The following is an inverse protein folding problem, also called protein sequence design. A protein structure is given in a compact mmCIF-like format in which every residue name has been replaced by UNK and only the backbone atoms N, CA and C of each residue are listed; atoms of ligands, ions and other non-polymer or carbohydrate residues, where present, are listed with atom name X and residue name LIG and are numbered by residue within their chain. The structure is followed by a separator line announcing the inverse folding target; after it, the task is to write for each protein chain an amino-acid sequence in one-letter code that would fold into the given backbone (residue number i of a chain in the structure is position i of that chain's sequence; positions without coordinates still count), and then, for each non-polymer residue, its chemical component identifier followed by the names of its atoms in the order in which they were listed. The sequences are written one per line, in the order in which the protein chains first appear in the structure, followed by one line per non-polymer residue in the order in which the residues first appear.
data_IF_032440192589
#
_entry.id   IF_032440192589
#
_cell.length_a   1.000
_cell.length_b   1.000
_cell.length_c   1.000
_cell.angle_alpha   90.00
_cell.angle_beta   90.00
_cell.angle_gamma   90.00
#
_symmetry.space_group_name_H-M   'P 1'
#
loop_
_entity.id
_entity.type
_entity.pdbx_description
1 polymer ?
#
# COMPACT_ATOMS: atom_id res chain seq x y z
N UNK A 1 3.48 -1.85 -28.99
CA UNK A 1 4.26 -1.69 -28.22
C UNK A 1 3.70 -1.97 -26.89
N UNK A 2 3.30 -2.23 -25.81
CA UNK A 2 2.70 -2.17 -24.80
C UNK A 2 4.13 -1.86 -23.75
N UNK A 3 3.74 -0.08 -23.92
CA UNK A 3 4.61 -0.24 -22.65
C UNK A 3 4.09 -0.13 -21.00
N UNK A 4 4.62 -1.08 -20.67
CA UNK A 4 4.70 -1.60 -19.34
C UNK A 4 4.73 -0.40 -18.51
N UNK A 5 3.87 0.11 -17.86
CA UNK A 5 3.68 1.61 -17.42
C UNK A 5 4.39 0.63 -16.05
N UNK A 6 5.75 0.74 -15.71
CA UNK A 6 6.41 0.40 -14.18
C UNK A 6 6.22 1.77 -13.58
N UNK A 7 5.01 2.94 -13.38
CA UNK A 7 4.83 3.62 -12.47
C UNK A 7 5.11 2.57 -11.25
N UNK A 8 6.09 3.19 -10.47
CA UNK A 8 6.07 2.48 -8.88
C UNK A 8 5.23 3.94 -8.61
N UNK A 9 4.10 3.69 -8.66
CA UNK A 9 3.51 4.88 -7.41
C UNK A 9 3.54 4.75 -6.42
N UNK A 10 3.94 5.03 -5.31
CA UNK A 10 5.23 4.50 -4.23
C UNK A 10 4.51 6.04 -3.88
N UNK A 11 4.08 5.67 -1.81
CA UNK A 11 3.86 6.92 -1.34
C UNK A 11 4.60 6.24 0.32
N UNK A 12 5.48 7.43 0.69
CA UNK A 12 5.46 6.88 2.29
C UNK A 12 4.49 6.98 3.05
N UNK A 13 5.18 5.95 4.22
CA UNK A 13 3.65 5.64 5.45
C UNK A 13 3.03 7.02 5.95
N UNK A 14 3.71 7.90 6.32
CA UNK A 14 3.43 8.93 6.73
C UNK A 14 2.54 9.84 5.61
N UNK A 15 2.67 10.03 4.20
CA UNK A 15 2.00 10.36 2.85
C UNK A 15 0.53 9.42 3.18
N UNK A 16 0.89 8.32 3.75
CA UNK A 16 -0.67 7.44 3.38
C UNK A 16 -1.11 7.73 4.04
N UNK A 17 -0.72 8.05 5.52
CA UNK A 17 -1.56 8.02 6.89
C UNK A 17 -2.31 9.67 6.76
N UNK A 18 -1.53 10.59 6.01
CA UNK A 18 -2.26 11.56 6.06
C UNK A 18 -3.46 11.52 4.79
N UNK A 19 -2.99 10.92 3.68
CA UNK A 19 -4.30 10.61 3.01
C UNK A 19 -5.84 9.69 3.28
N UNK A 20 -5.52 9.00 4.06
CA UNK A 20 -6.24 8.34 4.82
C UNK A 20 -7.01 8.84 6.18
N UNK A 21 -6.15 10.19 6.64
CA UNK A 21 -6.30 10.54 7.71
C UNK A 21 -6.35 9.95 9.21
N UNK A 22 -5.92 8.68 9.23
CA UNK A 22 -5.13 8.08 10.48
C UNK A 22 -3.99 8.45 10.92
N UNK A 23 -3.48 8.10 12.05
CA UNK A 23 -1.76 8.41 12.57
C UNK A 23 -0.81 7.15 11.74
N UNK A 24 0.36 7.89 11.55
CA UNK A 24 1.47 6.95 11.22
C UNK A 24 1.67 5.81 12.00
N UNK A 25 1.63 5.98 13.09
CA UNK A 25 1.30 4.44 13.85
C UNK A 25 0.46 2.85 13.07
N UNK A 26 -0.55 3.58 12.65
CA UNK A 26 -1.75 3.01 12.30
C UNK A 26 -1.15 2.63 10.88
N UNK A 27 -0.85 3.80 10.16
CA UNK A 27 -0.62 3.08 8.41
C UNK A 27 0.61 2.08 8.34
N UNK A 28 1.71 2.62 9.76
CA UNK A 28 2.53 1.42 9.73
C UNK A 28 2.43 0.09 9.97
N UNK A 29 1.58 -0.16 10.71
CA UNK A 29 0.95 -1.52 11.61
C UNK A 29 0.15 -2.25 10.10
N UNK A 30 -0.87 -0.96 9.50
CA UNK A 30 -1.36 -2.01 8.62
C UNK A 30 -0.19 -1.99 7.26
N UNK A 31 1.09 -1.48 7.00
CA UNK A 31 2.32 -1.81 5.94
C UNK A 31 2.70 -3.20 6.38
N UNK A 32 2.59 -3.34 7.69
CA UNK A 32 3.54 -4.11 8.60
C UNK A 32 2.63 -5.82 8.89
N UNK A 33 1.70 -5.58 8.95
CA UNK A 33 1.05 -6.65 9.53
C UNK A 33 0.37 -7.41 7.64
N UNK A 34 -0.04 -6.44 6.29
CA UNK A 34 0.06 -6.45 5.08
C UNK A 34 -1.63 -6.61 5.09
N UNK A 35 -1.87 -5.17 5.47
CA UNK A 35 -3.44 -4.76 5.82
C UNK A 35 -3.51 -4.03 4.85
N UNK A 36 -2.48 -3.35 4.04
CA UNK A 36 -2.05 -2.84 2.94
C UNK A 36 -1.53 -2.91 2.22
N UNK A 37 -0.80 -2.36 0.52
CA UNK A 37 -0.09 -3.20 -0.37
C UNK A 37 1.19 -2.58 0.21
N UNK A 38 2.23 -3.01 0.21
CA UNK A 38 3.45 -2.37 0.91
C UNK A 38 4.57 -3.09 0.30
N UNK A 39 5.67 -2.24 -0.31
CA UNK A 39 7.56 -2.68 -0.57
C UNK A 39 7.92 -2.36 0.53
N UNK A 40 8.62 -3.71 0.80
CA UNK A 40 10.11 -3.12 1.89
C UNK A 40 11.32 -2.87 0.50
N UNK A 41 11.35 -1.79 0.62
CA UNK A 41 12.60 -1.00 0.12
C UNK A 41 14.15 -0.73 0.96
N UNK A 42 14.62 -2.24 0.98
CA UNK A 42 15.16 -2.00 1.96
C UNK A 42 15.40 -1.50 3.56
N UNK A 43 15.88 -0.41 4.48
CA UNK A 43 15.46 -0.37 5.67
C UNK A 43 13.98 0.64 5.97
N UNK A 44 13.25 0.24 4.64
CA UNK A 44 11.86 1.64 4.38
C UNK A 44 10.95 0.76 3.43
N UNK A 45 9.82 0.72 4.52
CA UNK A 45 8.51 0.36 3.71
C UNK A 45 7.76 1.08 3.20
N UNK A 46 7.45 1.16 1.41
CA UNK A 46 6.81 2.02 0.91
C UNK A 46 4.90 1.37 0.44
N UNK A 47 3.89 2.21 0.52
CA UNK A 47 2.85 1.86 0.25
C UNK A 47 2.78 1.82 -1.85
N UNK A 48 2.25 0.86 -1.75
CA UNK A 48 2.05 0.67 -3.18
C UNK A 48 0.57 0.78 -3.56
N UNK A 49 0.58 1.99 -3.98
CA UNK A 49 -0.95 2.96 -4.49
C UNK A 49 -1.43 2.20 -5.36
N UNK A 50 -0.73 1.69 -6.22
CA UNK A 50 -1.13 1.34 -7.73
C UNK A 50 -1.97 0.10 -7.33
N UNK A 51 -1.32 -0.82 -6.83
CA UNK A 51 -2.09 -1.83 -6.14
C UNK A 51 -3.13 -1.42 -5.34
N UNK A 52 -3.28 -1.18 -4.49
CA UNK A 52 -4.33 -0.43 -3.10
C UNK A 52 -5.51 0.64 -4.54
N UNK A 53 -5.12 1.10 -5.55
CA UNK A 53 -6.39 1.55 -6.40
C UNK A 53 -6.82 0.55 -7.31
N UNK A 54 -5.85 -0.96 -7.52
CA UNK A 54 -6.07 -1.48 -8.26
C UNK A 54 -7.26 -2.30 -7.62
N UNK A 55 -7.16 -2.76 -6.33
CA UNK A 55 -8.13 -3.83 -5.52
C UNK A 55 -9.63 -2.30 -4.92
N UNK A 56 -9.14 -1.20 -5.36
CA UNK A 56 -10.20 -0.35 -5.02
C UNK A 56 -11.24 0.19 -6.64
N UNK A 57 -10.09 -0.27 -7.23
CA UNK A 57 -11.29 -0.57 -8.80
C UNK A 57 -11.81 -1.53 -9.21
N UNK A 58 -11.52 -2.86 -8.46
CA UNK A 58 -12.18 -4.36 -8.52
C UNK A 58 -13.07 -4.16 -7.68
N UNK A 59 -13.57 -2.71 -6.70
CA UNK A 59 -14.81 -3.15 -5.83
C UNK A 59 -14.28 -3.58 -4.12
N UNK A 60 -13.07 -4.03 -4.05
CA UNK A 60 -12.29 -3.93 -2.63
C UNK A 60 -12.71 -2.80 -1.69
N UNK A 61 -13.66 -3.62 -0.80
CA UNK A 61 -14.24 -2.65 0.19
C UNK A 61 -13.65 -2.66 1.26
N UNK A 62 -12.79 -3.72 1.76
CA UNK A 62 -12.20 -3.93 3.08
C UNK A 62 -10.96 -4.88 2.56
N UNK A 63 -10.04 -3.95 3.94
CA UNK A 63 -8.36 -4.33 3.38
C UNK A 63 -8.20 -4.59 4.97
N UNK A 64 -7.92 -6.46 5.01
CA UNK A 64 -7.42 -7.19 6.42
C UNK A 64 -6.38 -7.52 6.66
N UNK A 65 -5.69 -7.55 7.66
CA UNK A 65 -4.25 -8.25 7.86
C UNK A 65 -4.29 -9.73 7.56
N UNK A 66 -3.03 -9.61 7.05
CA UNK A 66 -2.81 -10.93 5.70
C UNK A 66 -2.63 -11.06 4.54
N UNK A 67 -3.89 -9.83 3.91
CA UNK A 67 -4.29 -9.78 2.53
C UNK A 67 -3.41 -9.32 1.65
N UNK A 68 -2.13 -9.32 2.25
CA UNK A 68 -0.95 -8.50 1.28
C UNK A 68 0.42 -9.55 1.84
N UNK A 69 0.60 -10.17 3.04
CA UNK A 69 1.45 -10.58 3.64
C UNK A 69 2.00 -11.85 2.96
N UNK A 70 1.83 -12.09 1.46
CA UNK A 70 2.36 -13.49 1.04
C UNK A 70 2.90 -12.68 -0.62
N UNK A 71 3.29 -11.55 -0.54
CA UNK A 71 4.07 -10.64 -1.16
C UNK A 71 5.34 -10.17 -0.97
#
# INVERSE_FOLDING_TARGET
MSTENWSLDLCGIATFAQMCGVTYDEAAQWAEDGTVPSIQMGCFRMINLIRFRADLERGKATFDAGDYSDE
#
